data_IF_782590920917
#
_entry.id   IF_782590920917
#
_cell.length_a   1.000
_cell.length_b   1.000
_cell.length_c   1.000
_cell.angle_alpha   90.00
_cell.angle_beta   90.00
_cell.angle_gamma   90.00
#
_symmetry.space_group_name_H-M   'P 1'
#
loop_
_entity.id
_entity.type
_entity.pdbx_description
1 polymer ?
#
# COMPACT_ATOMS: atom_id res chain seq x y z
N UNK A 1 -8.13 14.61 -1.35
CA UNK A 1 -7.25 14.66 -0.62
C UNK A 1 -6.68 13.55 0.66
N UNK A 2 -7.49 12.80 1.27
CA UNK A 2 -8.17 11.28 1.83
C UNK A 2 -6.98 10.44 1.46
N UNK A 3 -7.03 10.09 0.02
CA UNK A 3 -6.32 8.85 -0.59
C UNK A 3 -4.83 9.04 -0.34
N UNK A 4 -3.62 10.55 0.03
CA UNK A 4 -2.92 10.73 -0.65
C UNK A 4 -2.41 10.52 1.08
N UNK A 5 -2.95 10.89 2.07
CA UNK A 5 -2.77 10.79 3.09
C UNK A 5 -3.07 9.80 3.76
N UNK A 6 -3.79 8.95 3.55
CA UNK A 6 -3.64 6.87 3.91
C UNK A 6 -2.06 6.31 3.16
N UNK A 7 -1.93 6.83 1.68
CA UNK A 7 -0.88 6.09 1.46
C UNK A 7 0.32 7.06 1.72
N UNK A 8 0.70 7.80 2.63
CA UNK A 8 1.27 8.10 3.38
C UNK A 8 1.95 7.96 4.66
N UNK A 9 0.45 7.88 5.34
CA UNK A 9 0.54 6.90 6.63
C UNK A 9 0.95 5.34 6.27
N UNK A 10 0.55 4.81 5.27
CA UNK A 10 0.81 3.73 5.03
C UNK A 10 2.26 3.41 5.01
N UNK A 11 3.27 4.10 4.16
CA UNK A 11 4.40 4.00 3.65
C UNK A 11 5.46 4.14 4.61
N UNK A 12 5.04 5.24 5.89
CA UNK A 12 5.31 5.73 7.30
C UNK A 12 5.59 4.53 8.24
N UNK A 13 4.21 3.66 8.11
CA UNK A 13 4.26 2.99 9.56
C UNK A 13 4.64 1.12 9.09
N UNK A 14 4.61 1.25 7.61
CA UNK A 14 4.54 -0.56 7.03
C UNK A 14 5.66 -0.18 6.28
N UNK A 15 6.07 0.34 5.52
CA UNK A 15 7.41 0.56 4.30
C UNK A 15 8.80 1.04 5.65
N UNK A 16 8.53 2.27 5.65
CA UNK A 16 9.77 2.72 5.78
C UNK A 16 10.64 2.44 7.06
N UNK A 17 10.13 1.55 7.89
CA UNK A 17 10.59 1.26 9.74
C UNK A 17 11.67 -0.12 8.68
N UNK A 18 11.53 -1.11 7.60
CA UNK A 18 12.29 -2.10 7.22
C UNK A 18 12.71 -1.71 5.81
N UNK A 19 12.90 -0.30 4.99
CA UNK A 19 13.07 -0.53 4.12
C UNK A 19 14.46 -0.45 3.72
N UNK A 20 15.35 0.16 4.85
CA UNK A 20 17.16 0.00 4.79
C UNK A 20 17.55 -1.03 4.98
N UNK A 21 17.23 -1.94 5.65
CA UNK A 21 17.18 -3.36 5.43
C UNK A 21 17.37 -4.08 4.34
N UNK A 22 15.66 -4.45 4.31
CA UNK A 22 15.11 -4.89 2.81
C UNK A 22 16.10 -4.41 1.65
N UNK A 23 16.52 -3.23 1.14
CA UNK A 23 17.14 -2.89 0.26
C UNK A 23 18.84 -3.39 0.49
N UNK A 24 19.45 -3.51 1.76
CA UNK A 24 20.85 -3.84 1.82
C UNK A 24 20.34 -5.67 1.28
N UNK A 25 19.88 -5.96 1.63
CA UNK A 25 19.35 -7.26 1.46
C UNK A 25 18.91 -7.68 0.58
N UNK A 26 18.79 -7.03 -0.68
CA UNK A 26 17.60 -7.36 -2.27
C UNK A 26 16.47 -7.71 -2.00
N UNK A 27 16.05 -7.78 -0.40
CA UNK A 27 14.57 -8.40 -0.05
C UNK A 27 13.58 -7.49 -0.48
N UNK A 28 12.73 -8.34 -1.09
CA UNK A 28 10.68 -7.75 -1.30
C UNK A 28 10.11 -8.90 -0.31
N UNK A 29 9.43 -7.86 0.72
CA UNK A 29 8.35 -8.79 1.59
C UNK A 29 7.01 -8.22 0.89
N UNK A 30 6.68 -9.86 0.41
CA UNK A 30 4.83 -10.06 -0.62
C UNK A 30 3.80 -9.50 0.71
N UNK A 31 4.32 -9.64 1.97
CA UNK A 31 3.24 -9.22 2.61
C UNK A 31 2.71 -8.10 2.59
N UNK A 32 3.55 -6.84 1.96
CA UNK A 32 3.64 -5.70 1.92
C UNK A 32 2.41 -5.51 0.97
N UNK A 33 2.11 -6.47 -0.14
CA UNK A 33 1.41 -6.19 -0.97
C UNK A 33 -0.10 -6.41 -0.18
N UNK A 34 -0.22 -7.67 0.47
CA UNK A 34 -1.64 -7.89 1.21
C UNK A 34 -1.84 -6.78 2.11
N UNK A 35 -1.22 -5.98 2.78
CA UNK A 35 -1.41 -5.14 3.51
C UNK A 35 -2.25 -3.85 2.70
N UNK A 36 -1.26 -3.49 1.40
CA UNK A 36 -1.87 -2.46 0.77
C UNK A 36 -2.89 -2.99 0.57
N UNK A 37 -3.43 -4.35 -0.17
CA UNK A 37 -4.52 -4.44 -1.03
C UNK A 37 -6.22 -4.23 -0.15
N UNK A 38 -5.15 -4.86 2.00
CA UNK A 38 -6.70 -4.72 2.86
C UNK A 38 -6.96 -3.27 3.15
N UNK A 39 -6.54 -2.45 2.65
CA UNK A 39 -6.83 -0.61 2.96
C UNK A 39 -7.25 -0.14 1.09
N UNK A 40 -6.83 -1.01 0.28
CA UNK A 40 -7.60 -0.27 -0.75
C UNK A 40 -6.97 0.09 -1.94
N UNK A 41 -5.10 0.33 -1.18
CA UNK A 41 -4.16 0.78 -1.89
C UNK A 41 -3.46 0.36 -2.93
N UNK A 42 -3.70 -0.89 -3.57
CA UNK A 42 -2.93 -1.68 -4.13
C UNK A 42 -3.82 -1.48 -5.64
N UNK A 43 -4.89 -1.20 -6.04
CA UNK A 43 -5.44 -1.04 -7.17
C UNK A 43 -6.93 -0.24 -6.68
N UNK A 44 -6.57 1.31 -6.30
CA UNK A 44 -7.50 1.84 -6.01
C UNK A 44 -8.79 1.90 -7.38
N UNK A 45 -8.43 1.83 -8.03
CA UNK A 45 -9.31 2.31 -9.63
C UNK A 45 -10.49 0.76 -9.52
N UNK A 46 -10.24 0.13 -8.93
CA UNK A 46 -11.20 -1.23 -9.30
C UNK A 46 -12.31 -0.82 -8.30
N UNK A 47 -13.83 -1.09 -8.78
CA UNK A 47 -14.83 -1.27 -8.76
C UNK A 47 -14.56 -1.81 -6.97
N UNK A 48 -15.65 -1.46 -5.62
CA UNK A 48 -15.69 -1.57 -4.72
C UNK A 48 -16.25 -3.43 -4.60
N UNK A 49 -16.84 -3.93 -5.33
CA UNK A 49 -17.22 -5.13 -5.56
C UNK A 49 -15.97 -6.17 -5.82
N UNK A 50 -15.18 -5.59 -6.01
CA UNK A 50 -13.72 -6.30 -6.11
C UNK A 50 -12.35 -6.21 -5.30
N UNK A 51 -12.78 -5.45 -4.17
CA UNK A 51 -12.18 -4.84 -3.17
C UNK A 51 -10.83 -3.39 -3.42
N UNK A 52 -11.25 -2.69 -4.82
CA UNK A 52 -10.67 -1.41 -5.00
C UNK A 52 -11.52 -0.23 -3.90
N UNK A 53 -11.19 0.51 -4.66
CA UNK A 53 -11.71 1.87 -3.74
C UNK A 53 -12.79 2.72 -4.32
N UNK A 54 -13.04 2.26 -6.21
CA UNK A 54 -14.03 2.57 -7.06
C UNK A 54 -13.21 4.26 -7.50
N UNK A 55 -12.06 4.82 -7.09
CA UNK A 55 -11.40 5.70 -7.06
C UNK A 55 -10.59 6.26 -8.39
N UNK A 56 -11.35 6.74 -9.32
CA UNK A 56 -10.84 7.55 -10.46
C UNK A 56 -11.90 8.72 -10.76
N UNK A 57 -11.43 9.78 -10.33
CA UNK A 57 -12.18 11.35 -11.20
C UNK A 57 -11.28 12.02 -11.91
#
# INVERSE_FOLDING_TARGET
IMSRDMARKFADQEILPTLKENERQEKFDPGIIKKMASQGLLAPHMPEEHGGMGTFV
#
